data_IF_506632810832
#
_entry.id   IF_506632810832
#
_cell.length_a   1.000
_cell.length_b   1.000
_cell.length_c   1.000
_cell.angle_alpha   90.00
_cell.angle_beta   90.00
_cell.angle_gamma   90.00
#
_symmetry.space_group_name_H-M   'P 1'
#
loop_
_entity.id
_entity.type
_entity.pdbx_description
1 polymer ?
#
# COMPACT_ATOMS: atom_id res chain seq x y z
N UNK A 1 -2.19 4.85 -2.62
CA UNK A 1 -1.09 3.41 -2.93
C UNK A 1 0.25 3.79 -2.23
N UNK A 2 0.36 3.29 -0.75
CA UNK A 2 1.58 4.08 0.01
C UNK A 2 2.65 4.06 -0.37
N UNK A 3 3.52 3.44 -1.65
CA UNK A 3 5.00 2.94 -1.33
C UNK A 3 4.85 3.32 -2.69
N UNK A 4 5.42 4.19 -3.44
CA UNK A 4 5.12 4.81 -4.96
C UNK A 4 7.24 5.01 -4.88
N UNK A 5 7.33 5.17 -5.87
CA UNK A 5 8.71 5.82 -6.18
C UNK A 5 8.64 6.39 -8.10
N UNK A 6 9.49 7.29 -8.51
CA UNK A 6 10.15 7.72 -10.16
C UNK A 6 10.96 6.65 -10.72
N UNK A 7 10.63 5.91 -11.33
CA UNK A 7 11.50 5.53 -12.44
C UNK A 7 12.36 5.86 -12.85
N UNK A 8 13.57 5.80 -13.65
CA UNK A 8 13.98 6.58 -14.47
C UNK A 8 13.65 7.24 -15.95
N UNK A 9 12.53 6.48 -16.00
CA UNK A 9 11.95 6.78 -17.17
C UNK A 9 11.11 8.03 -17.04
N UNK A 10 10.99 8.64 -15.35
CA UNK A 10 9.89 9.50 -14.94
C UNK A 10 8.35 8.96 -15.01
N UNK A 11 8.46 7.70 -14.78
CA UNK A 11 6.71 6.94 -14.65
C UNK A 11 7.09 6.57 -12.88
N UNK A 12 5.48 7.06 -12.16
CA UNK A 12 5.38 6.83 -10.85
C UNK A 12 5.36 5.18 -10.74
N UNK A 13 6.10 4.62 -10.10
CA UNK A 13 6.00 2.91 -10.05
C UNK A 13 5.74 2.85 -8.74
N UNK A 14 4.74 1.92 -8.23
CA UNK A 14 4.13 1.65 -6.80
C UNK A 14 4.42 0.08 -6.71
N UNK A 15 4.50 -0.46 -5.24
CA UNK A 15 4.75 -1.98 -4.57
C UNK A 15 3.44 -2.33 -5.31
N UNK A 16 3.45 -3.48 -5.74
CA UNK A 16 2.53 -4.88 -6.16
C UNK A 16 3.09 -5.84 -5.81
N UNK A 17 2.15 -7.13 -5.44
CA UNK A 17 2.30 -8.63 -5.90
C UNK A 17 1.66 -9.13 -6.98
N UNK A 18 2.63 -9.93 -7.77
CA UNK A 18 2.34 -10.69 -8.78
C UNK A 18 1.78 -11.95 -7.92
N UNK A 19 1.68 -13.08 -9.13
CA UNK A 19 0.73 -14.54 -8.94
C UNK A 19 1.71 -15.13 -8.48
N UNK A 20 2.24 -14.72 -8.38
CA UNK A 20 3.88 -15.86 -7.79
C UNK A 20 4.06 -15.40 -6.23
N UNK A 21 3.09 -13.86 -6.03
CA UNK A 21 3.59 -13.81 -4.24
C UNK A 21 4.79 -13.01 -4.26
N UNK A 22 5.61 -12.68 -5.51
CA UNK A 22 6.62 -11.86 -5.13
C UNK A 22 6.25 -10.50 -5.43
N UNK A 23 7.40 -9.57 -4.28
CA UNK A 23 7.27 -7.82 -4.57
C UNK A 23 7.96 -7.96 -5.56
N UNK A 24 6.88 -6.66 -6.30
CA UNK A 24 7.52 -6.28 -7.43
C UNK A 24 7.18 -5.02 -7.69
N UNK A 25 7.99 -4.34 -8.69
CA UNK A 25 7.24 -2.87 -9.23
C UNK A 25 6.11 -2.56 -9.84
N UNK A 26 5.13 -2.13 -9.89
CA UNK A 26 4.19 -1.92 -11.36
C UNK A 26 4.11 -0.17 -11.45
N UNK A 27 3.41 -0.31 -12.19
CA UNK A 27 2.84 1.34 -12.72
C UNK A 27 1.56 1.23 -11.45
N UNK A 28 1.41 2.41 -10.69
CA UNK A 28 0.55 2.57 -9.68
C UNK A 28 -1.14 2.40 -10.58
N UNK A 29 -1.80 2.05 -9.66
CA UNK A 29 -3.16 1.92 -10.07
C UNK A 29 -3.84 3.36 -9.50
N UNK A 30 -4.65 3.99 -9.75
CA UNK A 30 -5.42 4.61 -9.63
C UNK A 30 -6.76 4.31 -9.42
N UNK A 31 -7.05 4.24 -7.51
CA UNK A 31 -8.68 3.68 -7.01
C UNK A 31 -9.27 4.96 -7.65
N UNK A 32 -11.25 4.17 -8.56
CA UNK A 32 -11.41 4.80 -9.04
C UNK A 32 -11.86 6.35 -8.42
N UNK A 33 -12.20 6.37 -7.38
CA UNK A 33 -12.42 7.82 -6.37
C UNK A 33 -11.42 8.78 -5.86
N UNK A 34 -10.28 8.24 -6.59
CA UNK A 34 -9.46 9.30 -6.44
C UNK A 34 -8.58 10.26 -7.70
N UNK A 35 -9.42 11.16 -7.36
CA UNK A 35 -8.98 12.47 -8.98
C UNK A 35 -7.68 12.81 -9.17
N UNK A 36 -7.20 12.50 -7.81
CA UNK A 36 -5.28 13.54 -8.18
C UNK A 36 -4.50 11.85 -7.81
N UNK A 37 -5.09 10.54 -7.91
CA UNK A 37 -4.30 9.55 -7.74
C UNK A 37 -3.07 9.42 -6.80
N UNK A 38 -3.58 10.32 -5.73
CA UNK A 38 -1.96 10.71 -5.26
C UNK A 38 -1.72 9.46 -3.96
N UNK A 39 -0.59 8.57 -4.59
CA UNK A 39 -0.21 7.70 -3.40
C UNK A 39 -0.08 7.80 -2.19
N UNK A 40 0.14 9.40 -1.97
CA UNK A 40 0.71 9.88 -0.74
C UNK A 40 -0.16 9.99 0.32
N UNK A 41 -1.42 10.31 0.07
CA UNK A 41 -3.06 11.01 0.49
C UNK A 41 -3.13 9.54 1.53
N UNK A 42 -3.13 8.74 1.67
CA UNK A 42 -3.04 7.85 2.42
C UNK A 42 -1.90 7.59 3.48
N UNK A 43 -1.98 7.76 5.10
CA UNK A 43 -0.79 7.57 5.86
C UNK A 43 -1.57 5.86 6.33
N UNK A 44 -0.57 4.80 6.31
CA UNK A 44 -1.17 3.58 7.26
C UNK A 44 -0.47 3.53 8.51
N UNK A 45 -0.83 4.10 9.96
CA UNK A 45 0.25 3.68 10.87
C UNK A 45 0.50 2.03 10.95
N UNK A 46 1.93 1.76 10.91
CA UNK A 46 2.36 -0.07 11.63
C UNK A 46 1.64 0.23 13.11
N UNK A 47 0.87 -0.93 12.98
CA UNK A 47 0.79 -1.22 14.32
C UNK A 47 0.68 -3.08 14.94
N UNK A 48 1.21 -3.19 15.71
CA UNK A 48 1.60 -4.72 15.92
C UNK A 48 0.71 -5.82 15.87
N UNK A 49 -0.63 -5.02 16.34
CA UNK A 49 -1.61 -5.96 16.43
C UNK A 49 -3.19 -4.81 16.41
N UNK A 50 -4.17 -5.24 16.19
CA UNK A 50 -5.26 -4.28 16.22
C UNK A 50 -6.09 -5.53 17.08
N UNK A 51 -6.19 -6.75 17.57
CA UNK A 51 -6.61 -7.57 18.20
C UNK A 51 -6.85 -6.99 19.70
N UNK A 52 -7.93 -6.96 20.37
CA UNK A 52 -8.01 -6.65 21.93
C UNK A 52 -7.56 -8.13 22.16
N UNK A 53 -6.62 -8.14 23.75
CA UNK A 53 -6.68 -9.43 24.49
C UNK A 53 -8.09 -9.47 24.96
N UNK A 54 -9.03 -9.87 24.60
CA UNK A 54 -9.90 -9.98 25.83
C UNK A 54 -9.23 -11.44 26.35
N UNK A 55 -9.00 -10.66 27.94
CA UNK A 55 -8.71 -12.06 28.61
C UNK A 55 -10.12 -12.42 29.01
N UNK A 56 -10.50 -13.55 28.65
CA UNK A 56 -11.60 -14.76 28.67
C UNK A 56 -11.07 -14.65 30.48
N UNK A 57 -11.73 -14.08 31.04
CA UNK A 57 -11.53 -14.49 33.28
C UNK A 57 -11.99 -15.66 32.96
N UNK A 58 -11.46 -16.77 33.13
CA UNK A 58 -11.43 -17.96 33.57
C UNK A 58 -12.75 -17.92 35.13
#
# INVERSE_FOLDING_TARGET
MHLSSNASSGTTVCLDVDSNNTIVTNTCKCLSNDNACDPESQWFKLVNSTRSSTMTKL
#
